data_IF_874779053152
#
_entry.id   IF_874779053152
#
_cell.length_a   1.000
_cell.length_b   1.000
_cell.length_c   1.000
_cell.angle_alpha   90.00
_cell.angle_beta   90.00
_cell.angle_gamma   90.00
#
_symmetry.space_group_name_H-M   'P 1'
#
loop_
_entity.id
_entity.type
_entity.pdbx_description
1 polymer ?
#
# COMPACT_ATOMS: atom_id res chain seq x y z
N UNK A 1 17.19 9.08 -9.74
CA UNK A 1 16.52 8.35 -10.82
C UNK A 1 14.44 8.80 -10.53
N UNK A 2 14.02 7.95 -10.18
CA UNK A 2 12.22 7.86 -9.58
C UNK A 2 12.43 9.03 -9.20
N UNK A 3 12.51 10.13 -8.60
CA UNK A 3 12.54 11.75 -8.05
C UNK A 3 12.17 12.63 -9.21
N UNK A 4 13.05 12.62 -9.89
CA UNK A 4 12.82 12.99 -11.58
C UNK A 4 11.58 12.73 -12.37
N UNK A 5 11.18 11.24 -12.20
CA UNK A 5 10.38 10.49 -13.35
C UNK A 5 8.77 11.46 -12.11
N UNK A 6 9.26 11.35 -10.95
CA UNK A 6 7.97 11.83 -10.24
C UNK A 6 7.20 13.05 -10.26
N UNK A 7 8.28 14.06 -10.28
CA UNK A 7 8.41 15.80 -11.07
C UNK A 7 8.12 16.14 -12.07
N UNK A 8 8.49 15.26 -12.85
CA UNK A 8 7.58 15.78 -14.73
C UNK A 8 6.20 15.12 -14.66
N UNK A 9 5.82 13.84 -14.06
CA UNK A 9 4.49 13.58 -13.75
C UNK A 9 3.53 14.23 -13.39
N UNK A 10 4.22 15.28 -12.40
CA UNK A 10 3.21 15.83 -10.73
C UNK A 10 3.32 17.09 -12.20
N UNK A 11 4.09 17.28 -12.72
CA UNK A 11 3.68 19.33 -13.48
C UNK A 11 2.87 18.32 -14.73
N UNK A 12 2.80 17.23 -15.43
CA UNK A 12 1.94 17.28 -16.42
C UNK A 12 0.62 16.65 -15.90
N UNK A 13 0.48 16.10 -14.52
CA UNK A 13 -1.19 16.37 -13.97
C UNK A 13 -1.70 17.76 -13.37
N UNK A 14 -0.73 18.20 -12.85
CA UNK A 14 -1.29 19.78 -12.59
C UNK A 14 -1.41 20.59 -13.91
N UNK A 15 -1.03 20.07 -15.04
CA UNK A 15 -1.49 20.79 -16.24
C UNK A 15 -2.67 20.32 -16.28
N UNK A 16 -2.92 18.93 -16.78
CA UNK A 16 -4.28 18.31 -17.00
C UNK A 16 -5.24 18.80 -15.98
N UNK A 17 -5.04 18.64 -14.87
CA UNK A 17 -6.16 19.18 -13.89
C UNK A 17 -6.65 20.71 -14.00
N UNK A 18 -5.78 21.57 -14.18
CA UNK A 18 -5.75 23.00 -14.38
C UNK A 18 -6.55 23.17 -15.93
N UNK A 19 -6.28 22.66 -16.74
CA UNK A 19 -7.35 22.50 -17.65
C UNK A 19 -8.66 22.21 -17.77
N UNK A 20 -8.76 21.26 -16.97
CA UNK A 20 -10.16 20.54 -16.92
C UNK A 20 -11.04 21.62 -15.88
N UNK A 21 -10.39 21.82 -14.77
CA UNK A 21 -10.84 23.22 -14.26
C UNK A 21 -11.39 24.13 -15.03
N UNK A 22 -10.82 24.29 -15.71
CA UNK A 22 -11.10 25.85 -16.86
C UNK A 22 -12.40 25.53 -17.45
N UNK A 23 -12.10 24.15 -17.71
CA UNK A 23 -13.94 23.65 -18.97
C UNK A 23 -15.06 23.53 -18.09
N UNK A 24 -15.06 23.89 -17.19
CA UNK A 24 -16.08 23.74 -16.18
C UNK A 24 -17.36 24.76 -16.03
N UNK A 25 -18.78 24.68 -15.76
CA UNK A 25 -19.80 25.51 -15.96
C UNK A 25 -19.84 26.48 -14.86
N UNK A 26 -19.98 27.76 -14.81
CA UNK A 26 -20.18 28.95 -14.28
C UNK A 26 -20.77 28.65 -13.21
N UNK A 27 -22.01 27.86 -13.04
CA UNK A 27 -22.69 27.35 -11.93
C UNK A 27 -22.32 26.18 -10.89
N UNK A 28 -21.09 25.41 -11.34
CA UNK A 28 -20.02 24.89 -10.27
C UNK A 28 -19.38 25.38 -9.64
N UNK A 29 -19.13 26.63 -9.79
CA UNK A 29 -18.65 27.81 -9.10
C UNK A 29 -18.86 28.49 -8.02
N UNK A 30 -20.56 28.70 -8.08
CA UNK A 30 -21.21 29.23 -7.45
C UNK A 30 -21.47 28.17 -6.00
N UNK A 31 -21.22 27.41 -5.55
CA UNK A 31 -21.10 26.84 -4.31
C UNK A 31 -19.80 27.12 -3.34
N UNK A 32 -19.75 27.84 -2.44
CA UNK A 32 -19.00 28.08 -1.45
C UNK A 32 -18.00 26.69 -1.14
N UNK A 33 -18.29 25.73 -1.49
CA UNK A 33 -17.52 24.15 -1.57
C UNK A 33 -16.74 24.46 -2.62
N UNK A 34 -17.01 24.78 -4.00
CA UNK A 34 -16.35 24.71 -4.89
C UNK A 34 -15.60 26.44 -5.57
N UNK A 35 -15.16 26.86 -4.26
CA UNK A 35 -13.97 27.84 -4.72
C UNK A 35 -13.03 26.89 -5.47
N UNK A 36 -12.26 28.06 -6.54
CA UNK A 36 -11.69 27.30 -7.65
C UNK A 36 -10.27 26.88 -6.19
N UNK A 37 -9.97 27.40 -5.61
CA UNK A 37 -8.97 27.34 -5.22
C UNK A 37 -8.25 26.48 -4.12
N UNK A 38 -9.51 25.64 -3.07
CA UNK A 38 -9.86 24.75 -3.01
C UNK A 38 -9.87 23.54 -3.76
N UNK A 39 -10.37 23.54 -4.52
CA UNK A 39 -10.82 22.63 -6.24
C UNK A 39 -9.53 22.22 -6.43
N UNK A 40 -8.94 23.14 -6.55
CA UNK A 40 -7.15 23.12 -7.35
C UNK A 40 -6.28 22.43 -6.36
N UNK A 41 -6.58 22.67 -5.42
CA UNK A 41 -5.85 22.22 -3.94
C UNK A 41 -6.21 20.92 -3.51
N UNK A 42 -7.25 20.48 -3.70
CA UNK A 42 -7.71 18.99 -3.80
C UNK A 42 -7.40 17.92 -4.85
N UNK A 43 -7.35 18.54 -6.31
CA UNK A 43 -7.48 18.12 -7.15
C UNK A 43 -5.71 17.85 -7.49
N UNK A 44 -4.84 18.63 -6.78
CA UNK A 44 -3.38 18.80 -6.73
C UNK A 44 -2.99 17.45 -5.74
N UNK A 45 -3.45 17.37 -4.55
CA UNK A 45 -3.36 16.19 -3.89
C UNK A 45 -3.70 14.84 -4.16
N UNK A 46 -4.68 14.80 -5.19
CA UNK A 46 -5.68 13.72 -5.66
C UNK A 46 -4.79 13.16 -6.74
N UNK A 47 -4.47 14.31 -7.66
CA UNK A 47 -3.67 13.83 -8.74
C UNK A 47 -2.10 13.41 -8.35
N UNK A 48 -1.44 14.30 -7.53
CA UNK A 48 -0.44 13.20 -6.89
C UNK A 48 -0.42 11.96 -6.12
N UNK A 49 -1.31 11.77 -5.19
CA UNK A 49 -1.65 10.29 -4.48
C UNK A 49 -2.02 9.50 -5.82
N UNK A 50 -2.91 9.81 -6.68
CA UNK A 50 -3.14 8.77 -7.71
C UNK A 50 -1.89 8.37 -8.55
N UNK A 51 -0.61 9.39 -8.73
CA UNK A 51 0.48 9.76 -9.62
C UNK A 51 1.50 8.44 -8.78
N UNK A 52 1.58 8.88 -7.53
CA UNK A 52 2.48 8.22 -6.85
C UNK A 52 2.20 6.85 -6.57
N UNK A 53 0.73 6.52 -6.20
CA UNK A 53 0.23 5.32 -6.45
C UNK A 53 0.47 4.46 -7.51
N UNK A 54 0.17 5.33 -8.98
CA UNK A 54 0.65 4.11 -9.79
C UNK A 54 2.00 4.17 -10.72
N UNK A 55 2.41 5.42 -10.28
CA UNK A 55 4.00 5.13 -11.06
C UNK A 55 5.01 3.85 -10.12
N UNK A 56 4.77 3.84 -8.56
CA UNK A 56 5.35 2.73 -7.38
C UNK A 56 4.61 1.58 -8.33
N UNK A 57 3.33 1.55 -8.42
CA UNK A 57 2.67 0.45 -8.87
C UNK A 57 3.07 -0.12 -10.33
N UNK A 58 3.89 0.27 -11.50
CA UNK A 58 4.06 0.83 -12.52
C UNK A 58 5.70 -0.30 -12.27
N UNK A 59 6.38 0.36 -11.49
CA UNK A 59 7.98 0.23 -11.30
C UNK A 59 7.47 -1.56 -10.72
N UNK A 60 6.75 -1.72 -9.92
CA UNK A 60 7.00 -2.89 -9.60
C UNK A 60 5.99 -4.27 -10.73
N UNK A 61 5.31 -3.54 -11.43
CA UNK A 61 5.15 -4.69 -12.25
C UNK A 61 6.18 -4.75 -13.13
N UNK A 62 7.24 -4.09 -13.69
CA UNK A 62 8.38 -4.11 -14.40
C UNK A 62 9.07 -5.32 -13.80
N UNK A 63 9.63 -4.69 -12.66
CA UNK A 63 10.30 -5.23 -11.25
C UNK A 63 9.58 -6.73 -11.55
N UNK A 64 8.63 -7.35 -11.63
CA UNK A 64 8.38 -8.40 -11.66
C UNK A 64 8.31 -8.99 -12.79
N UNK A 65 8.34 -8.66 -13.78
CA UNK A 65 8.50 -8.90 -15.57
C UNK A 65 9.49 -9.01 -15.66
N UNK A 66 10.70 -8.43 -15.17
CA UNK A 66 12.21 -8.60 -15.43
C UNK A 66 12.49 -9.24 -14.63
N UNK A 67 12.44 -9.88 -13.60
CA UNK A 67 12.61 -10.89 -12.66
C UNK A 67 11.88 -12.39 -13.37
N UNK A 68 10.83 -12.12 -14.02
CA UNK A 68 10.34 -13.29 -14.92
C UNK A 68 11.26 -13.61 -15.59
N UNK A 69 11.51 -12.49 -16.63
CA UNK A 69 12.63 -12.45 -18.03
C UNK A 69 14.01 -12.94 -17.67
N UNK A 70 14.57 -12.77 -16.43
CA UNK A 70 15.99 -13.29 -15.77
C UNK A 70 15.80 -14.87 -15.13
N UNK A 71 14.29 -15.45 -14.70
CA UNK A 71 14.32 -16.85 -14.33
C UNK A 71 13.92 -17.86 -15.08
N UNK A 72 13.38 -17.06 -16.59
CA UNK A 72 13.40 -17.43 -17.33
C UNK A 72 14.72 -18.18 -18.30
N UNK A 73 15.43 -16.75 -18.51
CA UNK A 73 16.79 -17.04 -19.18
C UNK A 73 17.93 -18.21 -18.25
N UNK A 74 17.52 -18.27 -16.59
CA UNK A 74 18.46 -19.07 -15.83
C UNK A 74 17.76 -20.20 -16.16
N UNK A 75 16.88 -20.08 -16.69
CA UNK A 75 15.61 -21.61 -16.96
C UNK A 75 16.21 -22.49 -18.18
N UNK A 76 16.26 -21.77 -19.21
CA UNK A 76 17.40 -22.04 -20.53
C UNK A 76 18.39 -22.53 -19.81
N UNK A 77 19.00 -21.98 -19.25
CA UNK A 77 20.80 -21.97 -19.77
C UNK A 77 21.11 -23.16 -18.41
N UNK A 78 20.33 -24.03 -17.93
CA UNK A 78 20.54 -24.66 -16.55
C UNK A 78 20.13 -25.88 -16.92
N UNK A 79 20.84 -27.21 -17.54
CA UNK A 79 20.30 -28.21 -17.55
C UNK A 79 20.37 -28.91 -16.31
N UNK A 80 19.63 -30.14 -15.27
CA UNK A 80 19.60 -30.92 -14.33
C UNK A 80 19.96 -29.87 -13.21
N UNK A 81 21.04 -29.35 -12.84
CA UNK A 81 21.67 -28.57 -11.64
C UNK A 81 20.72 -27.47 -11.28
N UNK A 82 20.17 -26.77 -11.96
CA UNK A 82 19.16 -25.59 -11.30
C UNK A 82 17.98 -26.61 -10.54
N UNK A 83 17.20 -27.38 -11.65
CA UNK A 83 16.58 -27.95 -11.36
C UNK A 83 16.14 -28.89 -9.62
N UNK A 84 17.84 -29.31 -9.34
CA UNK A 84 17.98 -29.90 -7.95
C UNK A 84 17.83 -28.37 -6.75
N UNK A 85 18.58 -27.86 -7.55
CA UNK A 85 18.76 -26.55 -6.87
C UNK A 85 16.83 -25.58 -6.16
N UNK A 86 16.14 -25.53 -7.10
CA UNK A 86 15.07 -25.29 -7.45
C UNK A 86 14.04 -26.53 -5.99
N UNK A 87 14.39 -27.70 -6.73
CA UNK A 87 13.96 -28.26 -5.58
C UNK A 87 14.04 -28.71 -4.45
N UNK A 88 15.39 -28.04 -3.84
CA UNK A 88 16.01 -27.81 -2.20
C UNK A 88 15.42 -26.53 -1.68
N UNK A 89 15.14 -25.52 -2.65
CA UNK A 89 14.81 -24.69 -2.23
C UNK A 89 13.31 -24.48 -1.58
N UNK A 90 12.12 -25.28 -2.67
CA UNK A 90 11.13 -25.09 -2.42
C UNK A 90 10.17 -25.71 -1.05
N UNK A 91 10.97 -26.87 -0.86
CA UNK A 91 10.24 -27.32 0.66
C UNK A 91 10.95 -26.35 2.01
N UNK A 92 12.24 -25.55 1.41
CA UNK A 92 12.97 -24.25 2.37
C UNK A 92 11.85 -23.31 2.73
N UNK A 93 11.80 -23.07 1.58
CA UNK A 93 10.67 -21.68 1.49
C UNK A 93 9.14 -22.08 2.10
N UNK A 94 8.80 -23.15 2.32
CA UNK A 94 7.32 -23.67 2.52
C UNK A 94 7.53 -23.44 3.86
N UNK A 95 9.08 -24.52 4.63
CA UNK A 95 8.41 -24.64 5.97
C UNK A 95 8.85 -23.53 6.63
N UNK A 96 9.56 -22.73 6.12
CA UNK A 96 9.92 -21.39 6.75
C UNK A 96 8.86 -20.31 6.69
N UNK A 97 7.56 -20.19 5.66
CA UNK A 97 6.30 -20.03 5.66
C UNK A 97 4.95 -20.27 6.27
N UNK A 98 5.48 -21.39 6.66
CA UNK A 98 4.47 -22.40 7.80
C UNK A 98 5.25 -21.99 9.02
N UNK A 99 6.57 -21.85 9.13
CA UNK A 99 6.37 -21.28 10.61
C UNK A 99 6.44 -19.96 11.34
N UNK A 100 6.79 -18.88 10.46
CA UNK A 100 6.39 -17.76 10.05
C UNK A 100 5.20 -17.33 10.36
N UNK A 101 4.29 -18.08 9.81
CA UNK A 101 2.75 -17.73 10.08
C UNK A 101 2.21 -18.55 11.61
N UNK A 102 2.17 -19.40 11.66
CA UNK A 102 2.18 -20.10 12.78
C UNK A 102 2.70 -19.23 14.15
N UNK A 103 3.59 -19.05 13.94
CA UNK A 103 4.32 -17.83 15.09
C UNK A 103 3.81 -16.90 15.28
N UNK A 104 3.63 -15.99 14.03
CA UNK A 104 2.74 -14.36 14.23
C UNK A 104 1.29 -15.10 14.20
N UNK A 105 0.14 -16.33 14.23
CA UNK A 105 -0.72 -16.09 14.98
C UNK A 105 -0.77 -16.89 16.02
N UNK A 106 0.20 -17.08 16.42
CA UNK A 106 0.41 -17.49 18.34
C UNK A 106 0.78 -16.11 18.91
N UNK A 107 1.52 -15.35 18.42
CA UNK A 107 1.89 -14.32 19.17
C UNK A 107 0.88 -12.89 19.19
N UNK A 108 -0.02 -12.82 17.86
CA UNK A 108 -1.33 -12.09 17.46
C UNK A 108 -2.71 -12.81 18.89
N UNK A 109 -2.38 -13.90 18.98
CA UNK A 109 -3.81 -14.69 20.06
C UNK A 109 -2.96 -14.01 21.36
N UNK A 110 -2.22 -13.96 21.64
CA UNK A 110 -1.59 -13.89 22.97
C UNK A 110 -1.31 -12.17 23.35
N UNK A 111 -1.36 -11.62 22.51
CA UNK A 111 -1.81 -9.83 22.44
C UNK A 111 -3.21 -9.69 22.45
N UNK A 112 -3.97 -10.01 21.86
CA UNK A 112 -5.43 -10.04 21.81
C UNK A 112 -5.66 -10.52 23.84
N UNK A 113 -5.84 -11.32 23.74
CA UNK A 113 -6.01 -12.11 25.23
C UNK A 113 -5.25 -10.56 26.43
N UNK A 114 -4.15 -10.70 26.30
CA UNK A 114 -3.66 -9.60 27.28
C UNK A 114 -4.52 -8.62 26.92
N UNK A 115 -5.03 -8.01 25.70
CA UNK A 115 -5.74 -6.78 25.83
C UNK A 115 -7.15 -7.10 26.27
N UNK A 116 -7.76 -7.98 26.17
CA UNK A 116 -8.96 -8.64 26.30
C UNK A 116 -8.82 -7.98 27.99
N UNK A 117 -7.91 -9.43 28.77
CA UNK A 117 -7.93 -9.18 30.06
C UNK A 117 -7.50 -7.78 30.63
N UNK A 118 -7.04 -7.31 30.46
CA UNK A 118 -6.64 -5.46 30.85
C UNK A 118 -8.21 -4.53 30.04
N UNK A 119 -8.65 -5.03 29.34
CA UNK A 119 -10.21 -4.08 28.78
C UNK A 119 -10.97 -4.27 29.78
N UNK A 120 -11.62 -5.98 30.69
CA UNK A 120 -12.52 -6.15 31.09
C UNK A 120 -11.53 -5.86 33.04
N UNK A 121 -10.53 -5.16 32.74
CA UNK A 121 -10.66 -4.57 34.57
C UNK A 121 -10.42 -3.48 34.70
N UNK A 122 -10.03 -2.19 33.14
CA UNK A 122 -10.38 -1.11 33.04
C UNK A 122 -12.27 -1.04 32.64
N UNK A 123 -12.64 -2.05 32.73
CA UNK A 123 -14.35 -2.24 32.63
C UNK A 123 -14.86 -1.86 34.00
N UNK A 124 -14.32 -2.73 34.84
CA UNK A 124 -14.58 -2.81 36.04
C UNK A 124 -14.47 -1.55 36.90
N UNK A 125 -13.37 -0.78 36.56
CA UNK A 125 -12.81 0.28 37.30
C UNK A 125 -14.36 1.35 36.68
N UNK A 126 -14.45 1.65 36.10
CA UNK A 126 -15.24 2.14 35.33
C UNK A 126 -16.56 1.82 35.88
N UNK A 127 -17.20 0.56 35.89
CA UNK A 127 -18.33 0.72 37.37
C UNK A 127 -18.28 0.98 38.37
N UNK A 128 -17.04 0.49 38.79
CA UNK A 128 -16.71 1.29 40.02
C UNK A 128 -16.84 2.55 40.71
N UNK A 129 -16.35 3.21 39.97
CA UNK A 129 -16.66 5.06 39.57
C UNK A 129 -17.73 5.36 39.61
N UNK A 130 -18.79 4.78 39.02
CA UNK A 130 -19.89 4.60 38.74
C UNK A 130 -21.02 4.57 39.79
N UNK A 131 -20.52 3.68 40.97
CA UNK A 131 -21.72 2.99 42.09
C UNK A 131 -21.02 4.35 43.13
N UNK A 132 -19.77 4.69 42.95
CA UNK A 132 -19.61 5.58 44.19
C UNK A 132 -20.02 6.96 44.32
N UNK A 133 -20.45 7.41 43.08
CA UNK A 133 -20.96 8.81 41.89
C UNK A 133 -22.39 8.71 42.52
#
# INVERSE_FOLDING_TARGET
MFAQSGEALTKRLRSKAFRAILRQEIAYFDQEKHSTGVLCTRLATEASAVQAASGVRFGLILQHIFGMIVGILLGFLYSWQLTLLVLVFLPFILFGGILQIRLTAEFTRKDKQILEDGGKVCESFVWFSSIYY
#
